data_IF_348389380835
#
_entry.id   IF_348389380835
#
_cell.length_a   1.000
_cell.length_b   1.000
_cell.length_c   1.000
_cell.angle_alpha   90.00
_cell.angle_beta   90.00
_cell.angle_gamma   90.00
#
_symmetry.space_group_name_H-M   'P 1'
#
loop_
_entity.id
_entity.type
_entity.pdbx_description
1 polymer ?
#
# COMPACT_ATOMS: atom_id res chain seq x y z
N UNK A 1 -28.82 -37.24 -84.58
CA UNK A 1 -27.09 -36.88 -84.79
C UNK A 1 -27.14 -35.58 -84.90
N UNK A 2 -26.51 -35.07 -83.63
CA UNK A 2 -25.72 -33.47 -83.99
C UNK A 2 -24.91 -33.05 -82.40
N UNK A 3 -23.80 -32.26 -82.45
CA UNK A 3 -22.88 -32.70 -81.75
C UNK A 3 -23.03 -31.59 -80.25
N UNK A 4 -22.35 -31.95 -79.65
CA UNK A 4 -22.11 -30.82 -78.48
C UNK A 4 -20.96 -31.44 -77.51
N UNK A 5 -19.86 -31.47 -77.76
CA UNK A 5 -18.94 -31.83 -76.86
C UNK A 5 -18.68 -30.57 -76.06
N UNK A 6 -18.84 -30.24 -74.64
CA UNK A 6 -18.76 -29.02 -74.32
C UNK A 6 -16.87 -29.35 -73.32
N UNK A 7 -15.82 -29.04 -74.12
CA UNK A 7 -15.11 -29.07 -73.54
C UNK A 7 -14.76 -28.29 -72.11
N UNK A 8 -14.81 -28.69 -70.97
CA UNK A 8 -14.73 -28.23 -69.55
C UNK A 8 -13.75 -28.06 -69.69
N UNK A 9 -13.00 -26.52 -69.74
CA UNK A 9 -11.36 -26.45 -69.01
C UNK A 9 -11.47 -25.92 -67.66
N UNK A 10 -10.53 -26.96 -67.33
CA UNK A 10 -10.16 -26.60 -66.06
C UNK A 10 -8.91 -26.37 -65.74
N UNK A 11 -8.93 -25.19 -65.39
CA UNK A 11 -7.80 -24.31 -64.97
C UNK A 11 -7.40 -24.37 -63.76
N UNK A 12 -6.22 -25.43 -63.53
CA UNK A 12 -5.29 -25.58 -62.42
C UNK A 12 -4.56 -24.62 -61.82
N UNK A 13 -5.27 -24.03 -60.67
CA UNK A 13 -4.78 -22.83 -59.75
C UNK A 13 -3.65 -23.83 -59.25
N UNK A 14 -2.63 -23.22 -59.33
CA UNK A 14 -1.48 -23.50 -58.58
C UNK A 14 -1.22 -22.42 -57.73
N UNK A 15 -1.78 -22.91 -56.43
CA UNK A 15 -1.46 -22.23 -55.20
C UNK A 15 0.30 -22.21 -55.04
N UNK A 16 0.72 -21.46 -54.90
CA UNK A 16 2.02 -21.31 -54.77
C UNK A 16 2.21 -21.30 -52.81
N UNK A 17 2.57 -21.91 -52.02
CA UNK A 17 3.02 -22.01 -50.67
C UNK A 17 3.86 -20.75 -50.51
N UNK A 18 3.14 -19.47 -50.03
CA UNK A 18 4.26 -18.70 -48.70
C UNK A 18 4.50 -19.16 -47.91
N UNK A 19 6.03 -19.72 -47.70
CA UNK A 19 6.77 -19.64 -46.55
C UNK A 19 6.73 -18.69 -45.62
N UNK A 20 6.92 -18.56 -44.14
CA UNK A 20 6.56 -17.69 -43.49
C UNK A 20 8.46 -16.96 -43.49
N UNK A 21 8.58 -15.68 -43.88
CA UNK A 21 10.09 -15.01 -43.84
C UNK A 21 10.09 -14.95 -42.39
N UNK A 22 11.22 -15.13 -41.34
CA UNK A 22 10.92 -14.94 -40.05
C UNK A 22 11.50 -13.50 -39.65
N UNK A 23 10.49 -12.39 -39.00
CA UNK A 23 11.03 -11.51 -38.69
C UNK A 23 11.46 -11.57 -37.19
N UNK A 24 12.98 -10.97 -37.45
CA UNK A 24 13.84 -11.26 -36.84
C UNK A 24 15.47 -10.76 -36.64
N UNK A 25 15.29 -9.41 -37.45
CA UNK A 25 17.02 -9.19 -37.56
C UNK A 25 16.73 -7.86 -37.74
N UNK A 26 15.78 -7.00 -37.17
CA UNK A 26 16.00 -5.27 -37.21
C UNK A 26 15.71 -4.83 -35.59
N UNK A 27 15.17 -5.54 -35.01
CA UNK A 27 14.94 -4.94 -32.92
C UNK A 27 15.99 -5.29 -31.86
N UNK A 28 17.32 -5.19 -32.50
CA UNK A 28 18.40 -5.38 -31.46
C UNK A 28 19.31 -3.84 -30.97
N UNK A 29 18.81 -2.55 -31.90
CA UNK A 29 19.67 -1.49 -32.09
C UNK A 29 18.88 -0.30 -31.19
N UNK A 30 17.49 -0.89 -30.95
CA UNK A 30 16.58 0.71 -30.18
C UNK A 30 17.19 0.11 -28.42
N UNK A 31 17.37 -0.56 -27.98
CA UNK A 31 16.80 -0.91 -26.47
C UNK A 31 18.28 -0.90 -25.80
N UNK A 32 19.24 -0.62 -26.55
CA UNK A 32 20.33 -0.16 -25.57
C UNK A 32 20.29 1.23 -25.02
N UNK A 33 19.99 2.55 -25.64
CA UNK A 33 20.23 3.92 -25.66
C UNK A 33 18.49 4.17 -24.63
N UNK A 34 17.96 3.63 -24.22
CA UNK A 34 16.74 3.80 -23.69
C UNK A 34 16.97 3.25 -22.10
N UNK A 35 18.15 2.44 -21.91
CA UNK A 35 18.42 1.90 -20.39
C UNK A 35 19.39 2.68 -20.09
N UNK A 36 20.13 3.56 -20.81
CA UNK A 36 21.12 4.32 -20.39
C UNK A 36 20.73 5.87 -19.77
N UNK A 37 19.65 6.13 -20.15
CA UNK A 37 18.73 7.42 -20.01
C UNK A 37 18.33 7.20 -18.64
N UNK A 38 17.24 6.19 -18.26
CA UNK A 38 16.69 5.59 -17.11
C UNK A 38 18.07 6.13 -15.88
N UNK A 39 18.73 5.14 -15.96
CA UNK A 39 20.31 5.28 -15.06
C UNK A 39 21.12 6.43 -14.56
N UNK A 40 21.19 7.11 -15.31
CA UNK A 40 21.65 8.92 -15.01
C UNK A 40 20.19 9.69 -14.39
N UNK A 41 19.48 9.23 -14.33
CA UNK A 41 18.20 9.74 -13.95
C UNK A 41 18.03 9.76 -12.21
N UNK A 42 18.23 8.31 -11.94
CA UNK A 42 18.18 7.98 -10.86
C UNK A 42 19.77 8.35 -9.96
N UNK A 43 20.70 8.34 -10.58
CA UNK A 43 22.22 8.83 -9.84
C UNK A 43 22.22 10.16 -9.56
N UNK A 44 21.53 11.45 -10.27
CA UNK A 44 21.53 12.21 -9.81
C UNK A 44 20.26 12.83 -8.71
N UNK A 45 19.10 12.00 -8.05
CA UNK A 45 18.27 12.38 -7.40
C UNK A 45 18.81 11.92 -6.03
N UNK A 46 20.20 10.65 -6.10
CA UNK A 46 20.73 10.21 -5.03
C UNK A 46 21.51 11.23 -4.41
N UNK A 47 22.21 11.89 -5.35
CA UNK A 47 23.70 12.96 -5.08
C UNK A 47 23.35 14.23 -4.11
N UNK A 48 21.43 14.58 -4.33
CA UNK A 48 21.24 15.91 -3.77
C UNK A 48 20.43 15.54 -2.79
N UNK A 49 20.27 14.30 -2.28
CA UNK A 49 19.45 14.02 -0.95
C UNK A 49 20.54 13.73 0.49
N UNK A 50 22.14 13.49 -0.55
CA UNK A 50 22.94 13.32 0.61
C UNK A 50 23.69 14.52 1.18
N UNK A 51 23.48 15.72 0.57
CA UNK A 51 23.92 17.18 0.59
C UNK A 51 23.24 18.22 1.49
N UNK A 52 22.04 17.65 1.80
CA UNK A 52 20.95 18.28 2.54
C UNK A 52 21.47 17.49 4.43
N UNK A 53 21.49 16.65 4.25
CA UNK A 53 21.74 15.67 6.00
C UNK A 53 22.92 16.10 6.56
N UNK A 54 24.21 16.54 5.83
CA UNK A 54 25.46 17.08 6.25
C UNK A 54 25.47 18.79 6.87
N UNK A 55 24.21 19.60 6.23
CA UNK A 55 24.07 20.60 7.02
C UNK A 55 23.65 21.10 8.12
N UNK A 56 22.72 20.24 8.77
CA UNK A 56 21.85 20.13 9.88
C UNK A 56 22.58 19.36 10.80
N UNK A 57 23.58 18.46 10.45
CA UNK A 57 23.90 17.98 12.37
C UNK A 57 25.43 18.72 12.72
N UNK A 58 25.81 19.73 12.01
CA UNK A 58 26.87 20.30 12.46
C UNK A 58 26.37 21.79 13.79
N UNK A 59 24.95 22.13 13.51
CA UNK A 59 24.16 23.44 14.44
C UNK A 59 23.91 22.93 15.60
N UNK A 60 23.73 21.70 15.59
CA UNK A 60 22.99 21.36 17.08
C UNK A 60 24.09 20.70 18.28
N UNK A 61 25.35 20.81 17.98
CA UNK A 61 26.56 20.26 19.09
C UNK A 61 27.23 21.36 20.04
N UNK A 62 26.94 22.53 19.71
CA UNK A 62 27.38 24.06 20.73
C UNK A 62 26.75 24.39 21.95
N UNK A 63 25.42 24.28 22.10
CA UNK A 63 24.22 25.14 22.70
C UNK A 63 23.64 24.64 24.02
N UNK A 64 24.43 22.71 24.41
CA UNK A 64 24.37 22.14 25.52
C UNK A 64 25.25 22.74 26.61
N UNK A 65 26.03 23.36 26.95
CA UNK A 65 27.64 23.23 27.89
C UNK A 65 27.07 24.13 28.58
N UNK A 66 26.11 25.22 28.52
CA UNK A 66 26.29 26.24 29.70
C UNK A 66 24.83 26.79 30.17
N UNK A 67 24.56 25.70 31.52
CA UNK A 67 23.47 25.95 33.00
C UNK A 67 23.37 24.76 33.32
N UNK A 68 24.49 24.51 34.25
CA UNK A 68 24.59 23.49 35.10
C UNK A 68 25.47 24.43 36.17
N UNK A 69 25.37 25.57 36.93
CA UNK A 69 25.90 26.04 37.81
C UNK A 69 24.74 27.11 38.45
N UNK A 70 24.30 26.41 39.91
CA UNK A 70 24.25 27.47 41.08
C UNK A 70 23.14 27.73 41.38
N UNK A 71 22.12 27.39 42.12
CA UNK A 71 21.90 27.45 43.65
C UNK A 71 20.65 27.17 43.83
N UNK A 72 20.88 26.58 44.92
CA UNK A 72 19.85 25.92 46.06
C UNK A 72 19.58 26.76 47.25
N UNK A 73 18.55 27.15 47.53
CA UNK A 73 18.44 28.43 48.58
C UNK A 73 16.81 28.42 48.51
N UNK A 74 16.37 27.63 49.70
CA UNK A 74 14.97 28.06 50.78
C UNK A 74 13.82 28.74 50.76
N UNK A 75 13.19 27.81 50.85
CA UNK A 75 11.37 27.77 52.11
C UNK A 75 11.28 29.24 52.44
N UNK A 76 9.84 28.66 52.49
CA UNK A 76 8.55 29.16 52.97
C UNK A 76 8.31 31.18 52.27
N UNK A 77 6.99 30.74 51.89
CA UNK A 77 5.77 31.38 52.72
C UNK A 77 4.48 31.19 51.83
N UNK A 78 3.31 30.99 52.49
CA UNK A 78 2.22 30.82 51.86
C UNK A 78 1.41 32.81 52.12
N UNK A 79 1.08 33.01 50.54
CA UNK A 79 -0.13 33.32 50.80
C UNK A 79 -1.34 33.63 49.47
N UNK A 80 -2.58 33.38 50.03
CA UNK A 80 -3.68 33.22 49.13
C UNK A 80 -3.94 34.70 48.79
N UNK A 81 -4.39 34.61 47.16
CA UNK A 81 -4.67 35.72 46.29
C UNK A 81 -5.41 35.67 45.19
N UNK A 82 -6.60 35.21 45.16
CA UNK A 82 -7.61 35.46 43.93
C UNK A 82 -7.74 36.00 42.90
N UNK A 83 -7.90 35.09 41.81
CA UNK A 83 -7.67 35.13 40.69
C UNK A 83 -8.91 35.53 40.18
N UNK A 84 -9.33 36.96 39.54
CA UNK A 84 -10.30 37.16 38.54
C UNK A 84 -9.84 38.18 37.63
N UNK A 85 -9.64 37.67 36.45
CA UNK A 85 -9.97 38.23 34.58
C UNK A 85 -9.09 37.62 33.81
N UNK A 86 -10.25 36.86 33.24
CA UNK A 86 -10.34 37.43 31.54
C UNK A 86 -9.36 37.26 30.34
N UNK A 87 -9.50 36.71 29.45
CA UNK A 87 -9.55 36.81 27.92
C UNK A 87 -8.11 36.31 27.02
N UNK A 88 -7.98 35.80 26.38
CA UNK A 88 -6.92 35.39 25.27
C UNK A 88 -6.63 34.28 24.69
N UNK A 89 -7.59 33.88 23.43
CA UNK A 89 -7.29 33.22 21.92
C UNK A 89 -6.21 32.51 21.84
N UNK A 90 -6.74 31.45 21.27
CA UNK A 90 -5.37 30.63 20.18
C UNK A 90 -4.66 29.53 20.61
N UNK A 91 -5.10 28.57 20.67
CA UNK A 91 -3.34 27.25 19.93
C UNK A 91 -4.09 26.36 18.94
N UNK A 92 -4.16 26.63 17.70
CA UNK A 92 -3.75 25.86 16.56
C UNK A 92 -2.06 24.86 17.03
N UNK A 93 -3.06 24.05 16.47
CA UNK A 93 -2.09 22.78 16.38
C UNK A 93 -1.05 22.58 16.57
N UNK A 94 -0.56 21.87 16.84
CA UNK A 94 0.97 21.07 17.58
C UNK A 94 0.84 19.98 17.12
N UNK A 95 1.20 19.54 15.62
CA UNK A 95 1.55 18.15 15.91
C UNK A 95 2.67 17.49 15.89
N UNK A 96 2.14 16.88 16.60
CA UNK A 96 3.45 16.28 17.09
C UNK A 96 3.31 14.25 16.57
N UNK A 97 3.41 14.02 15.96
CA UNK A 97 3.73 12.20 15.42
C UNK A 97 4.46 11.68 16.90
N UNK A 98 3.06 10.27 16.25
CA UNK A 98 3.53 9.26 17.79
C UNK A 98 3.19 9.35 19.12
N UNK A 99 2.07 9.17 19.40
CA UNK A 99 1.41 8.01 20.32
C UNK A 99 0.32 7.63 20.17
N UNK A 100 -0.32 6.51 19.78
CA UNK A 100 -1.69 6.49 19.98
C UNK A 100 -2.42 6.78 21.13
N UNK A 101 -3.15 7.61 20.84
CA UNK A 101 -4.48 7.71 22.01
C UNK A 101 -5.39 7.39 21.24
N UNK A 102 -6.14 6.21 21.25
CA UNK A 102 -7.25 5.79 20.12
C UNK A 102 -8.27 5.84 21.34
N UNK A 103 -8.81 7.20 21.16
CA UNK A 103 -9.90 7.85 22.00
C UNK A 103 -10.28 8.80 21.14
N UNK A 104 -10.97 8.70 20.01
CA UNK A 104 -11.75 9.78 19.29
C UNK A 104 -12.65 9.76 19.03
N UNK A 105 -13.98 8.59 20.11
CA UNK A 105 -15.05 8.84 20.18
C UNK A 105 -16.01 8.46 19.57
N UNK A 106 -16.33 7.11 18.53
CA UNK A 106 -17.16 6.16 18.31
C UNK A 106 -16.53 4.87 18.00
N UNK A 107 -17.70 3.47 18.05
CA UNK A 107 -17.21 2.05 17.94
C UNK A 107 -16.87 2.07 16.29
N UNK A 108 -16.76 1.13 15.96
CA UNK A 108 -16.25 1.12 14.74
C UNK A 108 -16.99 0.77 13.69
N UNK A 109 -17.07 1.65 12.72
CA UNK A 109 -17.89 1.52 11.62
C UNK A 109 -17.42 1.24 10.45
N UNK A 110 -17.74 0.12 9.98
CA UNK A 110 -17.21 -0.28 8.49
C UNK A 110 -18.00 0.25 7.51
N UNK A 111 -19.08 1.26 7.22
CA UNK A 111 -19.67 1.72 6.37
C UNK A 111 -20.66 0.97 5.22
N UNK A 112 -19.92 0.70 4.59
CA UNK A 112 -20.80 -0.14 3.40
C UNK A 112 -20.13 -2.07 3.21
N UNK A 113 -18.97 -2.09 3.90
CA UNK A 113 -17.71 -2.79 3.93
C UNK A 113 -17.42 -4.03 4.62
N UNK A 114 -17.82 -5.29 4.11
CA UNK A 114 -17.83 -6.29 5.16
C UNK A 114 -16.22 -6.76 4.74
N UNK A 115 -15.30 -5.83 5.76
CA UNK A 115 -13.72 -6.60 5.64
C UNK A 115 -13.15 -8.12 6.06
N UNK A 116 -13.65 -8.46 5.70
CA UNK A 116 -12.91 -10.25 5.79
C UNK A 116 -12.48 -10.89 4.63
N UNK A 117 -11.26 -11.76 4.89
CA UNK A 117 -10.65 -12.60 3.87
C UNK A 117 -11.05 -14.38 4.23
N UNK A 118 -10.91 -14.83 3.11
CA UNK A 118 -11.13 -15.65 3.03
C UNK A 118 -9.28 -16.29 1.80
N UNK A 119 -9.13 -18.09 2.58
CA UNK A 119 -7.87 -18.71 2.20
C UNK A 119 -8.66 -19.61 1.99
N UNK A 120 -7.90 -20.11 0.41
CA UNK A 120 -8.27 -21.12 -0.48
C UNK A 120 -7.56 -21.81 -1.13
N UNK A 121 -7.47 -23.10 -1.38
CA UNK A 121 -6.14 -23.47 -2.34
C UNK A 121 -6.87 -23.60 -3.64
N UNK A 122 -5.45 -23.57 -4.49
CA UNK A 122 -5.92 -23.68 -6.32
C UNK A 122 -7.04 -22.53 -6.68
N UNK A 123 -6.97 -21.40 -6.08
CA UNK A 123 -7.90 -20.55 -6.97
C UNK A 123 -6.93 -19.85 -8.26
N UNK A 124 -7.91 -19.94 -9.21
CA UNK A 124 -7.60 -19.39 -10.20
C UNK A 124 -6.72 -20.10 -11.26
N UNK A 125 -5.32 -20.06 -11.88
CA UNK A 125 -4.43 -20.69 -12.63
C UNK A 125 -3.04 -21.43 -11.60
N UNK A 126 -3.47 -21.59 -10.01
CA UNK A 126 -2.63 -21.80 -9.10
C UNK A 126 -2.79 -23.45 -8.69
N UNK A 127 -1.01 -23.95 -8.42
CA UNK A 127 -1.25 -25.32 -8.01
C UNK A 127 -2.53 -25.47 -6.69
N UNK A 128 -2.94 -27.15 -7.00
CA UNK A 128 -4.04 -27.40 -5.99
C UNK A 128 -3.53 -27.25 -4.35
N UNK A 129 -2.78 -27.06 -4.04
CA UNK A 129 -2.14 -27.34 -2.99
C UNK A 129 -1.18 -25.53 -2.66
N UNK A 130 -1.51 -24.91 -3.21
CA UNK A 130 -1.13 -23.41 -3.34
C UNK A 130 -2.08 -22.82 -2.85
N UNK A 131 -2.01 -22.39 -1.59
CA UNK A 131 -2.82 -21.37 -0.90
C UNK A 131 -3.41 -20.04 -1.20
N UNK A 132 -4.20 -19.02 -0.99
CA UNK A 132 -4.06 -17.71 -1.59
C UNK A 132 -5.24 -17.54 -0.86
N UNK A 133 -5.11 -15.90 -0.17
CA UNK A 133 -6.19 -14.60 0.02
C UNK A 133 -6.62 -13.93 -0.22
N UNK A 134 -7.79 -14.11 -0.41
CA UNK A 134 -9.06 -12.90 -1.27
C UNK A 134 -9.85 -12.06 -0.12
N UNK A 135 -10.03 -10.69 -0.23
CA UNK A 135 -11.18 -10.43 0.35
C UNK A 135 -12.70 -10.71 0.01
N UNK A 136 -13.41 -10.98 0.70
CA UNK A 136 -14.98 -11.12 0.32
C UNK A 136 -15.66 -10.39 -0.32
N UNK A 137 -15.45 -9.02 0.33
CA UNK A 137 -16.52 -7.81 0.03
C UNK A 137 -15.99 -7.36 -1.47
N UNK A 138 -17.13 -7.72 -2.26
CA UNK A 138 -16.90 -7.24 -3.32
C UNK A 138 -16.44 -6.25 -3.71
N UNK A 139 -16.94 -4.71 -3.09
CA UNK A 139 -16.35 -3.62 -3.52
C UNK A 139 -14.82 -3.62 -3.64
N UNK A 140 -14.36 -3.83 -1.59
CA UNK A 140 -12.98 -4.31 -1.71
C UNK A 140 -11.97 -4.89 -2.90
N UNK A 141 -12.76 -6.17 -2.94
CA UNK A 141 -11.90 -7.27 -4.08
C UNK A 141 -11.79 -6.33 -5.44
N UNK A 142 -13.09 -5.68 -6.07
CA UNK A 142 -12.37 -5.07 -7.60
C UNK A 142 -10.71 -4.53 -7.68
N UNK A 143 -10.80 -5.10 -8.65
CA UNK A 143 -9.24 -4.93 -9.64
C UNK A 143 -7.59 -5.80 -8.20
N UNK A 144 -8.59 -6.23 -7.97
CA UNK A 144 -7.57 -7.44 -6.92
C UNK A 144 -7.23 -9.10 -7.01
N UNK A 145 -6.09 -9.59 -7.28
CA UNK A 145 -5.74 -10.52 -7.67
C UNK A 145 -5.42 -11.17 -6.00
N UNK A 146 -5.62 -12.80 -6.25
CA UNK A 146 -5.16 -13.59 -4.60
C UNK A 146 -3.79 -13.36 -4.68
N UNK A 147 -3.75 -12.79 -2.78
CA UNK A 147 -2.70 -12.79 -2.82
C UNK A 147 -1.62 -14.26 -1.81
N UNK A 148 -0.82 -14.10 -2.07
CA UNK A 148 -0.26 -15.22 -1.43
C UNK A 148 0.34 -14.98 -0.48
N UNK A 149 0.59 -13.66 0.38
CA UNK A 149 1.37 -13.18 1.47
C UNK A 149 -0.17 -12.46 2.07
N UNK A 150 -0.54 -12.99 3.49
CA UNK A 150 -1.65 -12.08 4.21
C UNK A 150 -1.13 -10.61 4.50
N UNK A 151 -0.04 -10.09 4.56
CA UNK A 151 0.22 -8.70 4.79
C UNK A 151 -0.78 -7.48 3.41
N UNK A 152 -0.09 -8.11 2.23
CA UNK A 152 -0.56 -7.51 1.07
C UNK A 152 -2.36 -7.36 0.82
N UNK A 153 -2.91 -8.74 1.61
CA UNK A 153 -4.20 -8.81 1.54
C UNK A 153 -4.79 -7.97 2.58
N UNK A 154 -4.16 -7.88 3.56
CA UNK A 154 -4.69 -6.97 4.57
C UNK A 154 -4.61 -5.77 4.72
N UNK A 155 -3.35 -5.29 4.39
CA UNK A 155 -3.61 -4.10 3.22
C UNK A 155 -4.37 -3.27 2.45
N UNK A 156 -5.05 -4.40 1.97
CA UNK A 156 -5.49 -3.94 0.53
C UNK A 156 -7.01 -3.73 1.39
N UNK A 157 -7.76 -4.46 2.40
CA UNK A 157 -8.58 -4.32 3.24
C UNK A 157 -8.58 -3.08 3.72
N UNK A 158 -7.86 -2.61 4.58
CA UNK A 158 -7.77 -1.50 5.64
C UNK A 158 -7.49 -0.34 4.27
N UNK A 159 -6.72 0.03 3.38
CA UNK A 159 -6.98 1.04 2.53
C UNK A 159 -8.27 0.82 1.94
N UNK A 160 -9.24 -0.26 1.29
CA UNK A 160 -10.09 0.36 1.27
C UNK A 160 -11.24 0.59 2.37
N UNK A 161 -11.08 0.58 3.45
CA UNK A 161 -11.82 0.82 3.98
C UNK A 161 -11.71 2.16 4.08
N UNK A 162 -10.78 3.06 4.40
CA UNK A 162 -10.30 4.42 4.57
C UNK A 162 -10.86 5.11 2.95
N UNK A 163 -11.16 4.50 2.25
CA UNK A 163 -11.62 5.11 0.97
C UNK A 163 -13.15 5.49 1.15
N UNK A 164 -13.48 6.10 -0.23
CA UNK A 164 -14.63 6.24 -0.14
C UNK A 164 -15.33 5.27 -1.27
N UNK A 165 -14.84 3.83 -1.12
CA UNK A 165 -15.52 2.74 -1.74
C UNK A 165 -16.22 2.25 -0.15
N UNK A 166 -15.88 2.61 0.82
CA UNK A 166 -16.35 2.22 2.02
C UNK A 166 -17.09 3.11 2.98
N UNK A 167 -16.59 4.06 3.18
CA UNK A 167 -17.19 5.22 3.72
C UNK A 167 -16.76 4.75 5.20
N UNK A 168 -15.79 3.97 5.52
CA UNK A 168 -15.55 3.59 7.14
C UNK A 168 -15.49 4.93 7.77
N UNK A 169 -15.53 4.96 9.14
CA UNK A 169 -14.70 5.54 10.08
C UNK A 169 -13.38 5.48 10.24
N UNK A 170 -12.66 6.59 10.87
CA UNK A 170 -11.76 6.07 11.81
C UNK A 170 -11.05 4.97 12.95
N UNK A 171 -11.88 4.98 13.40
CA UNK A 171 -11.80 4.09 14.58
C UNK A 171 -11.67 2.07 14.02
N UNK A 172 -12.74 2.27 12.86
CA UNK A 172 -12.50 0.88 11.88
C UNK A 172 -11.43 0.97 11.04
N UNK A 173 -11.16 1.70 10.46
CA UNK A 173 -9.27 1.82 9.76
C UNK A 173 -8.34 1.96 11.01
N UNK A 174 -8.48 2.38 11.99
CA UNK A 174 -7.54 1.91 13.26
C UNK A 174 -7.57 0.50 13.60
N UNK A 175 -9.24 -0.24 14.29
CA UNK A 175 -9.22 -1.34 14.13
C UNK A 175 -8.73 -2.33 13.12
N UNK A 176 -8.88 -2.20 12.18
CA UNK A 176 -8.18 -3.13 10.90
C UNK A 176 -6.55 -2.91 11.05
N UNK A 177 -5.89 -2.16 11.29
CA UNK A 177 -4.85 -1.47 10.95
C UNK A 177 -3.78 -2.33 12.35
N UNK A 178 -4.44 -2.36 13.32
CA UNK A 178 -4.31 -3.26 14.87
C UNK A 178 -4.03 -5.13 14.38
N UNK A 179 -5.58 -5.45 13.43
CA UNK A 179 -5.86 -6.61 12.99
C UNK A 179 -4.76 -7.05 12.05
N UNK A 180 -3.89 -6.07 11.41
CA UNK A 180 -3.08 -6.23 10.47
C UNK A 180 -1.76 -6.31 10.75
N UNK A 181 -1.48 -5.96 11.99
CA UNK A 181 -0.31 -5.82 12.78
C UNK A 181 -0.32 -7.26 14.10
N UNK A 182 -1.42 -8.10 13.95
CA UNK A 182 -0.93 -8.99 14.76
C UNK A 182 -1.47 -9.87 13.55
N UNK A 183 -1.60 -9.87 12.52
CA UNK A 183 -1.58 -10.87 11.89
C UNK A 183 -0.15 -11.15 11.41
N UNK A 184 0.55 -9.72 10.95
CA UNK A 184 1.61 -9.80 10.52
C UNK A 184 3.22 -10.61 12.01
N UNK A 185 2.29 -10.25 13.13
CA UNK A 185 3.12 -11.09 14.27
C UNK A 185 2.56 -12.43 14.31
N UNK A 186 2.08 -12.83 14.05
CA UNK A 186 1.12 -14.45 13.78
C UNK A 186 2.12 -15.11 12.88
N UNK A 187 2.79 -14.68 11.49
CA UNK A 187 3.42 -14.94 10.99
C UNK A 187 2.47 -15.95 9.87
N UNK A 188 1.61 -16.34 10.22
CA UNK A 188 0.77 -17.53 9.34
C UNK A 188 0.68 -17.28 8.19
N UNK A 189 0.30 -18.50 6.92
CA UNK A 189 -0.06 -18.51 5.93
C UNK A 189 -1.29 -19.17 5.64
N UNK A 190 -1.71 -19.39 6.09
CA UNK A 190 -3.18 -20.43 5.87
C UNK A 190 -5.01 -19.95 6.44
N UNK A 191 -5.33 -20.76 6.87
CA UNK A 191 -6.79 -20.24 7.16
C UNK A 191 -7.15 -19.84 8.56
N UNK A 192 -5.97 -20.10 9.35
CA UNK A 192 -5.96 -19.33 10.78
C UNK A 192 -5.70 -17.89 10.74
N UNK A 193 -4.72 -17.55 9.48
CA UNK A 193 -4.54 -16.31 9.11
C UNK A 193 -5.90 -15.30 8.80
N UNK A 194 -6.93 -15.94 8.21
CA UNK A 194 -8.27 -15.52 8.06
C UNK A 194 -9.09 -14.99 8.78
N UNK A 195 -9.06 -16.61 9.97
CA UNK A 195 -9.84 -16.49 11.39
C UNK A 195 -9.41 -15.41 12.07
N UNK A 196 -8.19 -15.31 11.97
CA UNK A 196 -7.26 -14.68 13.35
C UNK A 196 -7.71 -12.74 12.54
N UNK A 197 -7.64 -12.27 11.40
CA UNK A 197 -7.86 -10.82 11.25
C UNK A 197 -9.34 -10.93 10.76
N UNK A 198 -10.14 -12.35 10.62
CA UNK A 198 -11.97 -12.08 10.63
C UNK A 198 -12.25 -11.68 12.03
N UNK A 199 -11.84 -12.52 13.05
CA UNK A 199 -12.07 -12.56 14.67
C UNK A 199 -11.70 -11.42 15.15
N UNK A 200 -10.81 -10.45 14.73
CA UNK A 200 -9.95 -9.46 15.30
C UNK A 200 -11.03 -8.09 15.01
N UNK A 201 -11.82 -8.23 13.76
CA UNK A 201 -12.46 -7.02 13.21
C UNK A 201 -14.32 -7.46 13.54
N UNK A 202 -14.26 -8.57 14.17
CA UNK A 202 -15.46 -9.10 14.94
C UNK A 202 -16.34 -9.53 14.13
N UNK A 203 -15.85 -10.75 13.41
CA UNK A 203 -16.59 -11.04 12.25
C UNK A 203 -16.12 -12.82 12.08
#
# INVERSE_FOLDING_TARGET
MRAGIVALLLTAATAVAATPVPQNAQHQMTNQNQNQNQNQNQNQNQNQNQNQNQNQNQNNNQNNQNNNQNQNDNNQNNNNGNQNNNNGDANADNGNAGNGNADAGGAADFGTCVPTISFEFGRGNRGANEGTFLPLDPAILRGQSDALNPNIITNRVCDQLGAQTCGANQAAVDLCLDAKAQVAAAGTKDATTADLFNGLLGF
#
